data_IF_253068435390
#
_entry.id   IF_253068435390
#
_cell.length_a   1.000
_cell.length_b   1.000
_cell.length_c   1.000
_cell.angle_alpha   90.00
_cell.angle_beta   90.00
_cell.angle_gamma   90.00
#
_symmetry.space_group_name_H-M   'P 1'
#
loop_
_entity.id
_entity.type
_entity.pdbx_description
1 polymer ?
#
# COMPACT_ATOMS: atom_id res chain seq x y z
N UNK A 1 -14.04 -13.73 10.94
CA UNK A 1 -14.57 -12.35 10.49
C UNK A 1 -13.26 -11.43 10.73
N UNK A 2 -12.75 -11.13 9.76
CA UNK A 2 -11.90 -9.90 10.03
C UNK A 2 -12.36 -8.59 10.35
N UNK A 3 -11.61 -7.97 10.75
CA UNK A 3 -12.19 -6.33 10.89
C UNK A 3 -11.32 -5.42 10.22
N UNK A 4 -11.91 -5.47 9.26
CA UNK A 4 -11.19 -4.32 7.94
C UNK A 4 -10.69 -2.85 8.68
N UNK A 5 -9.81 -2.62 8.50
CA UNK A 5 -9.53 -1.16 9.10
C UNK A 5 -9.08 -0.16 8.02
N UNK A 6 -9.44 0.77 7.74
CA UNK A 6 -9.78 1.89 7.05
C UNK A 6 -8.65 2.80 7.26
N UNK A 7 -7.54 3.36 7.06
CA UNK A 7 -6.84 4.42 6.99
C UNK A 7 -7.20 5.56 5.80
N UNK A 8 -7.42 6.64 6.66
CA UNK A 8 -7.36 8.27 5.55
C UNK A 8 -6.23 8.93 5.73
N UNK A 9 -5.89 9.02 4.79
CA UNK A 9 -4.92 10.12 5.00
C UNK A 9 -5.16 11.44 4.92
N UNK A 10 -6.41 12.06 4.85
CA UNK A 10 -6.59 13.51 5.07
C UNK A 10 -6.80 13.76 6.23
N UNK A 11 -7.75 12.47 6.89
CA UNK A 11 -8.26 12.68 8.48
C UNK A 11 -6.56 12.42 9.56
N UNK A 12 -5.77 11.18 9.25
CA UNK A 12 -4.07 11.49 9.80
C UNK A 12 -3.49 12.73 9.63
N UNK A 13 -3.30 13.40 8.50
CA UNK A 13 -2.66 14.85 7.79
C UNK A 13 -3.31 15.88 9.05
N UNK A 14 -4.80 16.04 8.89
CA UNK A 14 -5.21 16.89 10.34
C UNK A 14 -5.43 16.43 11.59
N UNK A 15 -5.02 15.53 11.63
CA UNK A 15 -5.07 15.10 13.37
C UNK A 15 -3.79 15.44 13.66
N UNK A 16 -2.87 15.35 12.81
CA UNK A 16 -1.21 15.55 13.11
C UNK A 16 -1.10 16.67 12.76
N UNK A 17 -1.67 17.90 12.91
CA UNK A 17 -1.34 19.05 11.72
C UNK A 17 -0.47 19.23 10.63
N UNK A 18 0.39 18.17 10.10
CA UNK A 18 1.70 18.27 9.35
C UNK A 18 0.50 17.93 7.89
N UNK A 19 2.04 18.24 6.81
CA UNK A 19 1.64 18.05 5.35
C UNK A 19 2.08 16.21 4.92
N UNK A 20 1.47 16.39 3.67
CA UNK A 20 2.38 15.08 2.86
C UNK A 20 3.66 14.97 3.19
N UNK A 21 4.49 16.14 2.73
CA UNK A 21 6.00 16.17 3.01
C UNK A 21 6.40 16.00 4.07
N UNK A 22 5.97 16.77 4.92
CA UNK A 22 6.42 16.32 6.56
C UNK A 22 5.94 14.71 7.34
N UNK A 23 4.98 14.01 6.10
CA UNK A 23 4.12 13.01 6.96
C UNK A 23 5.66 11.90 6.01
N UNK A 24 6.40 12.29 4.70
CA UNK A 24 7.61 11.41 3.99
C UNK A 24 8.17 11.74 5.43
N UNK A 25 8.63 12.57 5.49
CA UNK A 25 9.96 13.14 6.73
C UNK A 25 10.10 12.33 7.70
N UNK A 26 9.15 12.15 8.14
CA UNK A 26 8.43 11.56 9.41
C UNK A 26 8.75 10.27 9.33
N UNK A 27 8.42 9.27 8.31
CA UNK A 27 8.74 8.24 7.95
C UNK A 27 10.20 7.74 7.60
N UNK A 28 10.77 8.79 6.56
CA UNK A 28 12.55 8.87 6.64
C UNK A 28 13.32 9.14 7.72
N UNK A 29 12.55 9.88 8.86
CA UNK A 29 13.57 9.53 9.97
C UNK A 29 13.27 8.45 10.78
N UNK A 30 12.04 8.00 10.79
CA UNK A 30 11.62 6.57 11.27
C UNK A 30 12.63 5.17 10.92
N UNK A 31 12.86 5.46 9.26
CA UNK A 31 13.48 4.75 8.36
C UNK A 31 12.38 3.74 7.84
N UNK A 32 12.74 3.50 6.88
CA UNK A 32 11.90 3.00 5.66
C UNK A 32 12.47 1.79 5.34
N UNK A 33 11.98 0.85 3.50
CA UNK A 33 11.96 -0.15 3.27
C UNK A 33 13.48 0.58 1.99
N UNK A 34 13.92 1.57 2.13
CA UNK A 34 14.32 2.65 1.63
C UNK A 34 16.01 2.77 2.35
N UNK A 35 15.37 3.16 3.28
CA UNK A 35 16.59 3.84 4.29
C UNK A 35 16.69 3.24 5.52
N UNK A 36 17.56 3.26 6.56
CA UNK A 36 17.71 2.59 8.37
C UNK A 36 17.03 3.62 9.32
N UNK A 37 16.31 4.87 8.85
CA UNK A 37 16.11 5.96 9.58
C UNK A 37 17.11 6.59 10.38
N UNK A 38 16.66 6.95 11.71
CA UNK A 38 17.72 7.44 12.72
C UNK A 38 17.27 6.54 13.83
N UNK A 39 18.88 5.76 14.50
CA UNK A 39 18.73 5.18 15.77
C UNK A 39 18.19 5.97 16.77
N UNK A 40 16.96 5.17 17.36
CA UNK A 40 16.50 6.23 18.15
C UNK A 40 15.16 7.17 17.66
N UNK A 41 14.85 7.15 16.87
CA UNK A 41 13.83 7.88 16.33
C UNK A 41 12.72 7.40 15.75
N UNK A 42 12.11 7.03 16.48
CA UNK A 42 10.40 6.17 16.59
C UNK A 42 9.44 7.64 15.97
N UNK A 43 8.45 6.86 15.89
CA UNK A 43 7.32 7.95 15.17
C UNK A 43 6.78 8.57 15.72
N UNK A 44 6.47 8.91 17.13
CA UNK A 44 6.36 10.04 17.95
C UNK A 44 7.61 11.21 18.05
N UNK A 45 8.81 10.71 18.30
CA UNK A 45 9.81 11.75 18.04
C UNK A 45 10.06 12.17 16.90
N UNK A 46 10.06 11.56 15.57
CA UNK A 46 10.50 11.84 14.37
C UNK A 46 9.14 13.19 14.30
N UNK A 47 7.66 12.95 14.84
CA UNK A 47 6.57 13.93 14.49
C UNK A 47 7.31 15.32 15.49
N UNK A 48 7.46 14.68 16.78
CA UNK A 48 7.74 15.73 17.05
C UNK A 48 8.62 16.97 16.80
N UNK A 49 10.27 16.47 16.09
CA UNK A 49 11.01 16.99 15.01
C UNK A 49 10.48 17.65 14.31
N UNK A 50 9.81 17.20 13.36
CA UNK A 50 8.95 17.56 12.36
C UNK A 50 8.20 18.84 12.52
N UNK A 51 7.63 18.92 13.43
CA UNK A 51 7.01 20.13 14.38
C UNK A 51 7.73 21.15 14.66
N UNK A 52 8.80 21.13 15.01
CA UNK A 52 9.53 21.97 15.93
C UNK A 52 10.73 22.60 14.49
N UNK A 53 11.02 21.47 13.77
CA UNK A 53 12.26 21.67 13.10
C UNK A 53 11.31 22.72 11.39
N UNK A 54 10.50 22.31 11.19
CA UNK A 54 9.60 22.64 10.23
C UNK A 54 9.84 21.20 8.80
N UNK A 55 11.13 20.72 8.65
CA UNK A 55 11.34 19.60 7.96
C UNK A 55 12.70 18.84 7.88
N UNK A 56 12.72 17.36 6.96
CA UNK A 56 13.85 16.55 7.51
C UNK A 56 15.18 17.28 7.89
N UNK A 57 15.29 18.34 6.71
CA UNK A 57 16.81 18.98 6.83
C UNK A 57 17.39 19.76 8.13
N UNK A 58 16.34 20.21 8.01
CA UNK A 58 16.42 21.13 9.37
C UNK A 58 16.16 20.10 10.68
N UNK A 59 15.72 19.19 10.57
CA UNK A 59 16.43 17.79 11.61
C UNK A 59 17.02 17.49 11.58
N UNK A 60 17.95 16.94 10.65
CA UNK A 60 18.82 16.08 10.63
C UNK A 60 20.28 17.02 10.87
N UNK A 61 20.22 18.94 10.57
CA UNK A 61 20.90 19.37 10.71
C UNK A 61 20.60 19.75 12.71
N UNK A 62 19.94 19.78 13.03
CA UNK A 62 19.91 19.99 14.39
C UNK A 62 20.13 19.06 15.37
N UNK A 63 20.43 17.13 15.00
CA UNK A 63 20.57 16.41 15.27
C UNK A 63 21.88 16.03 14.79
N UNK A 64 22.52 16.64 14.03
CA UNK A 64 23.73 16.64 13.55
C UNK A 64 23.68 14.83 12.69
N UNK A 65 22.95 15.00 12.62
CA UNK A 65 22.60 13.17 11.70
C UNK A 65 22.63 13.30 10.52
N UNK A 66 22.79 12.00 9.48
CA UNK A 66 23.15 12.21 8.49
C UNK A 66 22.14 10.66 7.80
N UNK A 67 20.97 10.87 6.73
CA UNK A 67 20.88 9.82 5.87
C UNK A 67 21.35 9.83 4.34
N UNK A 68 22.00 8.95 3.92
CA UNK A 68 22.38 8.34 3.27
C UNK A 68 21.14 8.65 1.90
N UNK A 69 21.40 9.30 0.73
CA UNK A 69 20.60 9.59 -0.37
C UNK A 69 19.16 9.94 0.21
N UNK A 70 19.31 11.07 1.31
CA UNK A 70 17.50 11.13 1.93
C UNK A 70 16.78 11.97 0.91
N UNK A 71 17.46 12.46 0.08
CA UNK A 71 16.21 13.36 -1.23
C UNK A 71 16.31 12.29 -2.30
N UNK A 72 16.74 11.31 -2.69
CA UNK A 72 15.80 10.59 -3.78
C UNK A 72 14.91 9.83 -3.16
N UNK A 73 15.39 9.29 -1.66
CA UNK A 73 14.20 8.67 -1.09
C UNK A 73 13.45 9.47 -0.81
N UNK A 74 12.84 10.56 0.01
CA UNK A 74 12.11 11.65 -0.14
C UNK A 74 11.42 11.96 -1.75
N UNK A 75 12.10 12.06 -2.94
CA UNK A 75 11.38 12.11 -4.09
C UNK A 75 11.08 11.02 -4.51
N UNK A 76 11.44 9.45 -4.32
CA UNK A 76 10.67 8.56 -4.88
C UNK A 76 9.20 8.39 -3.79
N UNK A 77 8.82 8.93 -2.94
CA UNK A 77 8.05 9.06 -1.88
C UNK A 77 7.21 10.27 -2.43
N UNK A 78 7.43 11.12 -2.78
CA UNK A 78 6.40 12.28 -3.42
C UNK A 78 6.40 12.58 -4.55
N UNK A 79 7.13 12.04 -5.23
CA UNK A 79 6.86 11.94 -7.26
C UNK A 79 7.31 10.38 -7.68
N UNK A 80 6.52 9.47 -7.48
CA UNK A 80 7.11 8.18 -7.84
C UNK A 80 6.35 7.50 -9.32
N UNK A 81 7.53 6.64 -10.05
CA UNK A 81 7.63 6.87 -11.28
C UNK A 81 6.47 5.95 -11.46
N UNK A 82 5.25 6.89 -11.88
CA UNK A 82 3.74 6.20 -12.02
C UNK A 82 3.40 6.04 -13.66
N UNK A 83 2.71 5.29 -14.21
CA UNK A 83 2.00 5.22 -15.34
C UNK A 83 0.32 5.25 -15.36
N UNK A 84 -0.43 5.77 -17.10
CA UNK A 84 -1.73 5.79 -16.86
C UNK A 84 -1.84 4.76 -17.98
N UNK A 85 -1.05 4.06 -18.36
CA UNK A 85 -1.12 2.82 -19.55
C UNK A 85 -1.61 1.51 -18.90
N UNK A 86 -2.59 2.15 -18.96
CA UNK A 86 -2.97 0.60 -18.75
C UNK A 86 -4.38 0.65 -18.52
N UNK A 87 -5.65 -0.57 -19.43
CA UNK A 87 -6.58 -1.08 -19.34
C UNK A 87 -7.33 -1.56 -18.04
N UNK A 88 -8.46 -1.43 -17.09
CA UNK A 88 -9.52 -1.63 -16.00
C UNK A 88 -10.58 -2.25 -17.38
N UNK A 89 -10.63 -3.37 -17.46
CA UNK A 89 -11.58 -4.13 -18.21
C UNK A 89 -12.74 -4.76 -16.68
N UNK A 90 -14.33 -4.38 -16.61
CA UNK A 90 -14.70 -4.55 -15.26
C UNK A 90 -15.84 -5.70 -16.09
N UNK A 91 -15.86 -6.09 -17.30
CA UNK A 91 -16.14 -7.53 -17.78
C UNK A 91 -15.57 -8.29 -16.73
N UNK A 92 -16.67 -9.15 -16.35
CA UNK A 92 -16.24 -10.58 -15.79
C UNK A 92 -16.29 -11.72 -16.32
N UNK A 93 -15.64 -12.26 -17.34
CA UNK A 93 -16.11 -13.52 -18.29
C UNK A 93 -14.81 -14.60 -17.97
N UNK A 94 -14.21 -15.05 -16.46
CA UNK A 94 -13.03 -15.50 -16.42
C UNK A 94 -13.35 -17.38 -16.63
N UNK A 95 -12.19 -17.90 -17.51
CA UNK A 95 -12.46 -19.25 -17.72
C UNK A 95 -12.18 -19.73 -16.68
N UNK A 96 -13.20 -20.40 -16.16
CA UNK A 96 -13.30 -21.77 -14.75
C UNK A 96 -12.60 -22.91 -15.01
N UNK A 97 -12.81 -23.42 -16.25
CA UNK A 97 -11.87 -24.52 -16.28
C UNK A 97 -10.89 -24.28 -16.61
N UNK A 98 -10.01 -23.32 -17.05
CA UNK A 98 -8.51 -23.36 -17.18
C UNK A 98 -7.98 -22.81 -15.64
N UNK A 99 -9.00 -22.28 -15.33
CA UNK A 99 -8.15 -21.56 -13.61
C UNK A 99 -8.00 -23.24 -12.64
N UNK A 100 -8.78 -23.73 -12.89
CA UNK A 100 -9.60 -24.72 -12.55
C UNK A 100 -8.03 -25.74 -12.28
N UNK A 101 -7.77 -26.17 -13.89
CA UNK A 101 -7.02 -27.40 -13.81
C UNK A 101 -5.66 -26.46 -14.07
N UNK A 102 -5.04 -25.15 -14.03
CA UNK A 102 -4.10 -24.51 -13.84
C UNK A 102 -3.71 -24.37 -11.96
N UNK A 103 -4.47 -24.84 -11.22
CA UNK A 103 -4.09 -24.33 -9.92
C UNK A 103 -4.21 -26.82 -9.70
N UNK A 104 -5.03 -27.00 -10.04
CA UNK A 104 -4.82 -28.58 -10.00
C UNK A 104 -3.90 -30.03 -10.50
N UNK A 105 -3.95 -29.46 -11.75
CA UNK A 105 -2.60 -30.14 -12.76
C UNK A 105 -1.45 -29.50 -12.74
N UNK A 106 -1.23 -28.27 -12.74
CA UNK A 106 -0.06 -27.69 -12.93
C UNK A 106 0.65 -27.05 -11.61
N UNK A 107 -0.22 -26.81 -10.57
CA UNK A 107 0.38 -26.48 -8.98
C UNK A 107 0.21 -27.54 -8.10
N UNK A 108 -0.72 -28.81 -9.09
CA UNK A 108 -0.92 -29.93 -7.93
C UNK A 108 -1.41 -30.08 -6.85
N UNK A 109 -2.23 -28.73 -6.37
CA UNK A 109 -3.32 -28.24 -5.38
C UNK A 109 -4.68 -29.64 -5.30
N UNK A 110 -4.98 -30.38 -4.16
CA UNK A 110 -5.47 -31.46 -4.27
C UNK A 110 -7.17 -30.81 -4.89
N UNK A 111 -7.49 -31.65 -5.66
CA UNK A 111 -9.09 -30.82 -6.61
C UNK A 111 -9.96 -30.43 -4.93
N UNK A 112 -10.69 -31.34 -4.27
CA UNK A 112 -11.54 -31.28 -2.74
C UNK A 112 -11.07 -29.91 -2.35
N UNK A 113 -9.78 -29.41 -2.16
CA UNK A 113 -9.97 -28.17 -1.58
C UNK A 113 -9.91 -26.88 -1.97
N UNK A 114 -9.88 -27.07 -3.37
CA UNK A 114 -10.54 -25.78 -4.11
C UNK A 114 -12.06 -25.62 -4.25
N UNK A 115 -12.49 -26.60 -4.55
CA UNK A 115 -13.74 -27.28 -4.77
C UNK A 115 -14.72 -26.43 -4.40
N UNK A 116 -15.13 -25.88 -3.40
CA UNK A 116 -15.57 -25.16 -2.71
C UNK A 116 -15.20 -23.53 -3.08
N UNK A 117 -14.51 -23.08 -3.25
CA UNK A 117 -13.80 -21.92 -3.70
C UNK A 117 -14.65 -22.12 -5.16
N UNK A 118 -14.46 -22.36 -6.15
CA UNK A 118 -14.40 -22.43 -7.27
C UNK A 118 -16.39 -22.26 -7.62
N UNK A 119 -17.14 -23.22 -6.80
CA UNK A 119 -18.41 -23.19 -7.23
C UNK A 119 -18.80 -21.80 -6.26
N UNK A 120 -18.51 -21.54 -5.00
CA UNK A 120 -18.36 -19.81 -5.30
C UNK A 120 -18.32 -18.87 -5.66
N UNK A 121 -16.99 -18.87 -6.80
CA UNK A 121 -16.97 -17.63 -8.00
C UNK A 121 -17.74 -18.02 -8.88
N UNK A 122 -18.18 -19.21 -9.66
CA UNK A 122 -19.32 -19.81 -10.46
C UNK A 122 -20.65 -19.41 -10.30
N UNK A 123 -21.10 -19.27 -8.40
CA UNK A 123 -22.16 -18.70 -8.60
C UNK A 123 -22.38 -16.94 -8.29
N UNK A 124 -20.81 -16.34 -7.92
CA UNK A 124 -21.04 -15.06 -8.08
C UNK A 124 -21.18 -14.51 -9.44
N UNK A 125 -20.55 -15.37 -10.63
CA UNK A 125 -20.54 -14.31 -11.98
C UNK A 125 -22.20 -14.78 -12.24
N UNK A 126 -22.62 -15.69 -12.44
CA UNK A 126 -24.27 -16.02 -12.26
C UNK A 126 -25.37 -14.46 -11.95
N UNK A 127 -24.98 -14.31 -10.81
CA UNK A 127 -25.48 -12.68 -9.87
C UNK A 127 -25.36 -11.67 -10.77
N UNK A 128 -23.90 -11.26 -11.13
CA UNK A 128 -23.40 -10.28 -12.19
C UNK A 128 -24.57 -10.05 -13.34
N UNK A 129 -24.71 -11.41 -13.80
CA UNK A 129 -25.12 -11.74 -15.43
C UNK A 129 -26.35 -10.90 -15.34
N UNK A 130 -27.40 -11.54 -14.05
CA UNK A 130 -28.89 -10.81 -14.28
C UNK A 130 -28.83 -9.55 -13.89
N UNK A 131 -27.63 -8.61 -13.48
CA UNK A 131 -28.11 -7.34 -13.34
C UNK A 131 -27.70 -6.04 -14.81
N UNK A 132 -26.82 -6.94 -15.58
CA UNK A 132 -27.00 -6.69 -16.80
C UNK A 132 -28.23 -6.70 -17.97
N UNK A 133 -29.45 -7.55 -17.05
CA UNK A 133 -30.63 -7.40 -17.66
C UNK A 133 -31.66 -6.79 -17.37
N UNK A 134 -31.43 -5.38 -16.66
CA UNK A 134 -32.35 -4.84 -15.83
C UNK A 134 -31.95 -3.53 -16.61
#
# INVERSE_FOLDING_TARGET
KGNPELMDLEATLAKHEITREQLVDVAILCGTDFNEGISGVGPKTALSDIREHGDLWAVLDAREAYIENADRVRDLFLDPPVTDDYAFDTDLSPDIEAARAYVTAEWEVAADEVARGFERIESSLVQTGLDEWI
#
